data_IF_020361611096
#
_entry.id   IF_020361611096
#
_cell.length_a   1.000
_cell.length_b   1.000
_cell.length_c   1.000
_cell.angle_alpha   90.00
_cell.angle_beta   90.00
_cell.angle_gamma   90.00
#
_symmetry.space_group_name_H-M   'P 1'
#
loop_
_entity.id
_entity.type
_entity.pdbx_description
1 polymer ?
#
# COMPACT_ATOMS: atom_id res chain seq x y z
N UNK A 1 8.13 -20.52 -27.49
CA UNK A 1 7.67 -18.94 -27.57
C UNK A 1 7.56 -18.42 -26.23
N UNK A 2 6.70 -19.15 -25.17
CA UNK A 2 6.23 -18.74 -24.02
C UNK A 2 7.01 -18.48 -23.34
N UNK A 3 8.27 -19.81 -23.25
CA UNK A 3 9.63 -20.03 -22.30
C UNK A 3 10.42 -18.37 -22.88
N UNK A 4 10.31 -17.98 -23.98
CA UNK A 4 11.45 -17.00 -24.52
C UNK A 4 10.77 -15.46 -23.80
N UNK A 5 9.16 -15.30 -24.08
CA UNK A 5 8.68 -14.24 -23.50
C UNK A 5 8.39 -14.33 -22.01
N UNK A 6 8.88 -15.35 -21.15
CA UNK A 6 8.47 -15.61 -19.54
C UNK A 6 10.26 -14.93 -19.31
N UNK A 7 11.50 -15.70 -20.09
CA UNK A 7 12.78 -15.80 -19.87
C UNK A 7 13.46 -14.68 -18.59
N UNK A 8 13.48 -13.34 -19.17
CA UNK A 8 13.84 -12.09 -18.97
C UNK A 8 13.15 -11.68 -17.89
N UNK A 9 11.64 -11.95 -17.24
CA UNK A 9 11.44 -11.73 -16.33
C UNK A 9 11.30 -12.64 -15.67
N UNK A 10 11.53 -13.81 -15.32
CA UNK A 10 12.01 -14.90 -15.03
C UNK A 10 13.14 -14.66 -14.14
N UNK A 11 13.97 -14.35 -14.78
CA UNK A 11 15.16 -14.00 -14.55
C UNK A 11 15.28 -13.22 -13.43
N UNK A 12 15.02 -11.65 -14.03
CA UNK A 12 14.98 -10.59 -13.58
C UNK A 12 14.14 -10.32 -12.31
N UNK A 13 12.98 -10.93 -11.87
CA UNK A 13 11.50 -10.25 -11.50
C UNK A 13 11.56 -11.80 -10.96
N UNK A 14 11.32 -12.31 -10.52
CA UNK A 14 11.26 -13.92 -9.83
C UNK A 14 9.82 -13.79 -9.53
N UNK A 15 9.16 -13.09 -9.05
CA UNK A 15 7.81 -13.17 -7.90
C UNK A 15 7.08 -13.04 -9.27
N UNK A 16 7.33 -11.58 -10.17
CA UNK A 16 6.65 -11.07 -11.31
C UNK A 16 6.49 -12.07 -12.36
N UNK A 17 7.62 -13.31 -12.49
CA UNK A 17 7.66 -14.38 -13.73
C UNK A 17 6.65 -15.68 -13.67
N UNK A 18 6.53 -15.83 -11.78
CA UNK A 18 5.92 -16.81 -11.67
C UNK A 18 4.16 -16.43 -11.81
N UNK A 19 3.98 -14.85 -11.17
CA UNK A 19 2.45 -14.70 -11.14
C UNK A 19 2.18 -14.99 -12.77
N UNK A 20 2.75 -13.90 -13.30
CA UNK A 20 2.53 -14.00 -14.91
C UNK A 20 2.60 -15.45 -15.94
N UNK A 21 3.11 -16.46 -15.51
CA UNK A 21 3.27 -18.00 -15.84
C UNK A 21 1.91 -18.55 -15.46
N UNK A 22 1.55 -18.18 -14.11
CA UNK A 22 0.28 -18.26 -13.41
C UNK A 22 -0.95 -18.20 -14.43
N UNK A 23 -0.52 -16.70 -14.65
CA UNK A 23 -1.56 -16.46 -15.71
C UNK A 23 -1.79 -17.03 -16.96
N UNK A 24 -0.64 -16.96 -17.94
CA UNK A 24 -0.76 -17.69 -18.92
C UNK A 24 -1.31 -19.14 -18.92
N UNK A 25 -1.34 -19.87 -17.36
CA UNK A 25 -1.39 -20.98 -17.31
C UNK A 25 -3.16 -21.33 -17.15
N UNK A 26 -4.02 -20.28 -16.71
CA UNK A 26 -5.09 -20.43 -15.94
C UNK A 26 -6.08 -19.92 -17.53
N UNK A 27 -5.04 -19.05 -18.08
CA UNK A 27 -5.78 -18.42 -19.62
C UNK A 27 -5.76 -19.83 -20.75
N UNK A 28 -4.80 -20.74 -20.26
CA UNK A 28 -4.47 -21.96 -21.21
C UNK A 28 -5.44 -22.85 -21.38
N UNK A 29 -5.96 -23.18 -19.63
CA UNK A 29 -6.39 -23.83 -19.00
C UNK A 29 -8.03 -23.55 -19.06
N UNK A 30 -8.25 -22.43 -19.59
CA UNK A 30 -10.20 -21.89 -20.00
C UNK A 30 -10.13 -21.72 -21.17
N UNK A 31 -8.65 -21.90 -21.87
CA UNK A 31 -9.19 -22.25 -23.71
C UNK A 31 -9.33 -23.66 -23.58
N UNK A 32 -8.89 -24.42 -23.18
CA UNK A 32 -9.27 -26.12 -22.78
C UNK A 32 -10.66 -26.42 -22.39
N UNK A 33 -11.09 -25.80 -21.59
CA UNK A 33 -12.35 -25.70 -20.96
C UNK A 33 -13.92 -25.59 -21.81
N UNK A 34 -12.98 -24.61 -23.13
CA UNK A 34 -13.59 -24.15 -24.18
C UNK A 34 -13.47 -25.52 -25.29
N UNK A 35 -13.06 -26.00 -24.98
CA UNK A 35 -12.91 -26.82 -26.50
C UNK A 35 -11.55 -26.48 -27.60
N UNK A 36 -11.41 -25.07 -27.28
CA UNK A 36 -10.28 -24.45 -28.25
C UNK A 36 -8.92 -25.10 -28.68
N UNK A 37 -8.60 -25.92 -27.62
CA UNK A 37 -7.03 -26.55 -27.56
C UNK A 37 -7.17 -27.67 -26.29
N UNK A 38 -6.13 -28.90 -26.84
CA UNK A 38 -6.37 -29.86 -26.53
C UNK A 38 -5.22 -30.13 -25.13
N UNK A 39 -4.18 -28.85 -25.42
CA UNK A 39 -3.40 -29.19 -23.93
C UNK A 39 -2.83 -28.26 -23.65
N UNK A 40 -2.46 -27.58 -22.59
CA UNK A 40 -1.58 -26.25 -22.04
C UNK A 40 -0.43 -26.42 -22.02
N UNK A 41 -0.16 -25.26 -23.09
CA UNK A 41 1.63 -25.08 -23.55
C UNK A 41 2.60 -24.01 -22.88
N UNK A 42 1.95 -23.70 -21.58
CA UNK A 42 2.54 -23.17 -20.61
C UNK A 42 3.90 -24.05 -19.84
N UNK A 43 4.92 -23.90 -20.10
CA UNK A 43 5.91 -24.53 -18.82
C UNK A 43 5.83 -24.46 -17.72
N UNK A 44 6.42 -26.13 -17.32
CA UNK A 44 6.48 -26.18 -16.16
C UNK A 44 7.60 -25.53 -15.11
N UNK A 45 7.40 -24.82 -14.09
CA UNK A 45 8.61 -24.26 -13.20
C UNK A 45 9.72 -24.93 -13.55
N UNK A 46 9.92 -26.43 -13.79
CA UNK A 46 11.74 -27.10 -13.94
C UNK A 46 12.17 -26.58 -14.96
N UNK A 47 10.98 -26.54 -16.14
CA UNK A 47 11.80 -26.23 -17.55
C UNK A 47 12.26 -24.58 -17.62
N UNK A 48 12.18 -24.00 -16.72
CA UNK A 48 12.74 -22.63 -16.84
C UNK A 48 14.08 -22.67 -16.12
N UNK A 49 14.73 -21.15 -16.79
CA UNK A 49 16.20 -21.20 -15.83
C UNK A 49 15.98 -21.29 -14.74
N UNK A 50 17.25 -21.04 -14.20
CA UNK A 50 17.40 -21.08 -12.57
C UNK A 50 17.51 -19.29 -12.48
N UNK A 51 16.42 -18.50 -11.15
CA UNK A 51 16.94 -17.28 -11.22
C UNK A 51 17.55 -17.01 -9.85
N UNK A 52 18.65 -16.79 -9.82
CA UNK A 52 19.57 -15.86 -8.55
C UNK A 52 18.80 -15.04 -8.12
N UNK A 53 17.59 -14.82 -8.30
CA UNK A 53 16.87 -13.32 -8.01
C UNK A 53 16.36 -13.69 -6.66
N UNK A 54 17.49 -12.65 -5.72
CA UNK A 54 16.73 -12.31 -4.44
C UNK A 54 15.83 -11.65 -4.24
N UNK A 55 14.90 -12.29 -3.20
CA UNK A 55 13.47 -11.21 -2.70
C UNK A 55 13.86 -9.97 -2.31
N UNK A 56 14.19 -9.07 -2.16
CA UNK A 56 14.43 -7.68 -1.32
C UNK A 56 13.06 -7.48 -0.69
N UNK A 57 13.75 -7.41 0.31
CA UNK A 57 11.94 -7.14 1.57
C UNK A 57 12.04 -5.32 0.99
N UNK A 58 11.03 -4.77 1.55
CA UNK A 58 10.75 -4.06 1.50
C UNK A 58 11.16 -2.89 2.90
N UNK A 59 12.52 -2.13 2.85
CA UNK A 59 12.86 -1.51 3.60
C UNK A 59 12.29 -1.12 4.80
N UNK A 60 12.56 -1.81 6.25
CA UNK A 60 11.58 -1.41 7.27
C UNK A 60 12.81 0.42 8.17
N UNK A 61 11.87 0.96 8.93
CA UNK A 61 12.76 1.37 9.80
C UNK A 61 13.12 0.92 11.14
N UNK A 62 13.72 1.47 12.25
CA UNK A 62 14.22 0.61 13.43
C UNK A 62 13.19 1.53 14.03
N UNK A 63 12.49 0.95 14.68
CA UNK A 63 11.55 1.70 15.32
C UNK A 63 12.22 2.88 16.26
N UNK A 64 13.48 2.75 17.09
CA UNK A 64 14.34 4.14 17.76
C UNK A 64 14.05 5.03 16.62
N UNK A 65 14.46 5.21 15.21
CA UNK A 65 14.38 6.20 14.49
C UNK A 65 12.98 6.83 14.71
N UNK A 66 11.48 6.21 15.28
CA UNK A 66 9.82 6.88 15.07
C UNK A 66 9.97 8.32 15.67
N UNK A 67 10.68 8.59 16.83
CA UNK A 67 10.52 10.08 17.07
C UNK A 67 11.56 11.30 16.19
N UNK A 68 12.79 10.60 15.90
CA UNK A 68 13.29 11.51 14.74
C UNK A 68 12.13 11.81 13.47
N UNK A 69 11.99 10.70 12.70
CA UNK A 69 10.72 10.58 11.70
C UNK A 69 9.49 11.56 12.24
N UNK A 70 8.84 11.26 13.49
CA UNK A 70 8.16 12.34 13.70
C UNK A 70 8.24 13.72 14.01
N UNK A 71 9.45 14.18 14.63
CA UNK A 71 9.78 15.48 14.86
C UNK A 71 10.41 16.13 13.20
N UNK A 72 10.94 15.27 12.04
CA UNK A 72 11.00 15.37 10.65
C UNK A 72 9.74 15.99 10.23
N UNK A 73 8.56 15.33 10.38
CA UNK A 73 7.25 15.42 9.58
C UNK A 73 6.56 16.37 9.90
N UNK A 74 6.93 17.12 11.55
CA UNK A 74 6.09 18.60 12.14
C UNK A 74 7.64 19.25 11.70
N UNK A 75 8.37 19.59 11.56
CA UNK A 75 9.14 20.35 11.46
C UNK A 75 9.51 20.83 10.21
N UNK A 76 9.22 20.26 8.86
CA UNK A 76 9.53 19.95 7.46
C UNK A 76 8.82 21.07 6.97
N UNK A 77 9.62 21.93 6.87
CA UNK A 77 8.85 23.22 5.29
C UNK A 77 8.21 22.40 4.22
N UNK A 78 7.20 22.80 3.82
CA UNK A 78 6.50 22.82 2.02
C UNK A 78 6.14 20.98 2.01
N UNK A 79 5.73 20.79 2.98
CA UNK A 79 5.27 19.73 3.37
C UNK A 79 3.93 20.24 3.22
N UNK A 80 2.87 19.48 2.29
CA UNK A 80 1.37 19.37 2.38
C UNK A 80 0.50 18.44 3.73
N UNK A 81 -0.17 19.53 4.02
CA UNK A 81 -1.04 19.30 5.20
C UNK A 81 -1.39 17.97 5.47
N UNK A 82 -2.21 16.69 4.09
CA UNK A 82 -2.30 16.40 3.92
C UNK A 82 -1.41 15.00 4.18
N UNK A 83 -0.67 15.26 3.28
CA UNK A 83 0.88 14.36 3.19
C UNK A 83 1.19 13.84 4.89
N UNK A 84 1.29 15.26 5.17
CA UNK A 84 2.21 15.31 6.60
C UNK A 84 1.60 13.79 7.66
N UNK A 85 -0.10 14.39 7.29
CA UNK A 85 -0.75 13.98 8.33
C UNK A 85 -0.93 12.32 8.02
N UNK A 86 -1.30 12.11 6.75
CA UNK A 86 -1.10 10.89 6.10
C UNK A 86 -0.30 9.80 6.47
N UNK A 87 1.52 10.36 6.82
CA UNK A 87 2.09 9.76 7.21
C UNK A 87 2.43 9.71 8.47
N UNK A 88 2.36 10.53 9.74
CA UNK A 88 2.06 10.63 10.64
C UNK A 88 0.91 9.31 11.39
N UNK A 89 0.03 9.38 10.80
CA UNK A 89 -1.29 8.22 10.93
C UNK A 89 -0.51 6.96 10.05
N UNK A 90 0.20 6.54 9.41
CA UNK A 90 0.75 5.24 9.31
C UNK A 90 1.70 4.73 10.04
N UNK A 91 2.52 5.92 10.61
CA UNK A 91 3.34 5.97 11.81
C UNK A 91 2.58 4.78 12.88
N UNK A 92 1.88 5.97 13.54
CA UNK A 92 0.78 5.67 14.63
C UNK A 92 0.26 4.67 14.45
N UNK A 93 -0.62 4.10 13.13
CA UNK A 93 -1.58 2.97 13.36
C UNK A 93 -1.21 1.98 12.55
N UNK A 94 0.40 1.35 11.57
CA UNK A 94 0.20 0.77 11.17
C UNK A 94 -0.83 0.69 9.71
N UNK A 95 -0.91 1.33 9.66
CA UNK A 95 -2.13 1.14 7.96
C UNK A 95 -1.32 1.01 6.62
N UNK A 96 -2.01 0.50 5.61
CA UNK A 96 -1.91 0.53 4.73
C UNK A 96 -2.07 2.00 4.09
N UNK A 97 -1.10 2.34 3.13
CA UNK A 97 -1.08 3.61 2.67
C UNK A 97 -2.15 3.82 1.46
N UNK A 98 -3.24 2.58 1.09
CA UNK A 98 -4.45 3.01 0.73
C UNK A 98 -5.38 2.94 1.18
N UNK A 99 -5.72 2.46 2.42
CA UNK A 99 -6.40 2.65 4.06
C UNK A 99 -6.62 3.90 4.26
N UNK A 100 -5.45 4.60 4.49
CA UNK A 100 -5.20 5.94 4.57
C UNK A 100 -5.85 7.12 3.34
N UNK A 101 -5.79 6.55 2.94
CA UNK A 101 -5.72 7.51 1.71
C UNK A 101 -7.14 7.27 0.95
N UNK A 102 -8.22 6.11 1.40
CA UNK A 102 -9.43 6.32 1.02
C UNK A 102 -10.08 6.51 2.46
N UNK A 103 -9.37 7.21 3.21
CA UNK A 103 -10.27 7.04 4.75
C UNK A 103 -11.15 8.66 4.43
N UNK A 104 -12.62 8.14 4.50
CA UNK A 104 -13.74 8.84 5.21
C UNK A 104 -14.05 9.57 6.29
N UNK A 105 -14.14 10.69 6.22
CA UNK A 105 -14.79 11.31 7.60
C UNK A 105 -16.27 11.04 8.49
N UNK A 106 -17.15 9.83 7.05
CA UNK A 106 -18.23 8.96 7.66
C UNK A 106 -17.91 7.88 8.82
N UNK A 107 -16.52 7.75 8.41
CA UNK A 107 -16.17 6.17 8.79
C UNK A 107 -15.17 7.01 10.01
N UNK A 108 -15.24 7.63 10.68
CA UNK A 108 -14.41 8.01 12.05
C UNK A 108 -15.21 8.87 12.75
N UNK A 109 -15.14 8.73 13.91
CA UNK A 109 -15.90 8.75 14.99
C UNK A 109 -14.89 9.60 16.14
N UNK A 110 -14.44 10.92 15.97
CA UNK A 110 -13.60 11.71 16.60
C UNK A 110 -14.10 11.97 18.36
N UNK A 111 -15.37 11.72 18.77
CA UNK A 111 -15.85 11.73 20.17
C UNK A 111 -15.30 9.93 21.02
N UNK A 112 -15.58 9.40 19.74
CA UNK A 112 -14.90 7.89 20.81
C UNK A 112 -13.74 7.65 20.29
N UNK A 113 -13.22 8.13 19.47
CA UNK A 113 -11.87 8.17 19.21
C UNK A 113 -11.86 6.40 18.44
N UNK A 114 -12.76 6.28 17.22
CA UNK A 114 -12.80 5.42 16.57
C UNK A 114 -12.54 5.44 15.13
N UNK A 115 -11.77 4.84 14.58
CA UNK A 115 -11.70 4.55 12.84
C UNK A 115 -12.70 3.20 12.62
N UNK A 116 -13.80 3.06 11.78
CA UNK A 116 -14.11 2.14 11.35
C UNK A 116 -13.47 1.76 9.55
N UNK A 117 -12.67 0.84 9.58
CA UNK A 117 -12.32 0.58 7.57
C UNK A 117 -13.04 -0.33 7.59
N UNK A 118 -13.82 0.20 6.29
CA UNK A 118 -15.00 -0.66 5.48
C UNK A 118 -14.52 -1.97 5.01
N UNK A 119 -15.14 -3.19 4.75
CA UNK A 119 -15.07 -4.35 4.89
C UNK A 119 -14.35 -4.30 2.87
N UNK A 120 -14.76 -3.44 2.06
CA UNK A 120 -14.65 -3.63 0.63
C UNK A 120 -13.12 -2.83 0.83
N UNK A 121 -12.68 -1.52 1.28
CA UNK A 121 -11.06 -1.75 1.65
C UNK A 121 -10.06 -2.71 2.36
N UNK A 122 -10.60 -3.56 2.81
CA UNK A 122 -10.04 -4.15 3.59
C UNK A 122 -9.62 -5.56 2.82
N UNK A 123 -8.52 -6.25 2.54
CA UNK A 123 -7.80 -7.37 2.04
C UNK A 123 -8.85 -8.62 2.21
N UNK A 124 -9.17 -8.71 3.71
CA UNK A 124 -9.73 -9.75 3.75
C UNK A 124 -11.09 -9.66 3.90
N UNK A 125 -11.85 -8.72 3.29
CA UNK A 125 -12.97 -8.41 3.12
C UNK A 125 -14.43 -8.10 4.58
N UNK A 126 -13.46 -7.96 5.86
CA UNK A 126 -14.02 -7.76 7.10
C UNK A 126 -13.70 -6.27 7.26
N UNK A 127 -14.77 -5.48 8.27
CA UNK A 127 -14.87 -4.06 8.78
C UNK A 127 -13.55 -4.29 9.93
N UNK A 128 -13.03 -3.41 10.07
CA UNK A 128 -11.80 -3.24 10.84
C UNK A 128 -11.88 -2.17 11.41
N UNK A 129 -12.38 -2.14 13.20
CA UNK A 129 -12.46 -1.21 14.04
C UNK A 129 -11.45 -0.93 14.68
N UNK A 130 -10.65 0.04 14.46
CA UNK A 130 -9.36 0.41 15.08
C UNK A 130 -9.67 1.55 16.09
N UNK A 131 -9.51 1.47 17.55
CA UNK A 131 -8.66 2.67 18.64
C UNK A 131 -7.66 3.85 18.01
N UNK A 132 -8.54 4.75 18.18
CA UNK A 132 -7.23 5.85 17.71
C UNK A 132 -6.58 6.83 19.13
N UNK A 133 -5.31 6.60 19.15
CA UNK A 133 -4.38 6.96 19.88
C UNK A 133 -4.71 8.25 20.19
N UNK A 134 -4.19 9.41 20.97
CA UNK A 134 -4.23 10.91 21.61
C UNK A 134 -3.91 11.53 20.51
N UNK A 135 -2.36 11.19 20.30
CA UNK A 135 -1.70 11.94 18.61
C UNK A 135 -3.01 11.54 17.51
N UNK A 136 -3.61 10.98 17.15
CA UNK A 136 -3.94 10.16 15.94
C UNK A 136 -5.60 11.19 15.96
N UNK A 137 -6.24 11.22 17.23
CA UNK A 137 -6.82 11.93 17.03
C UNK A 137 -6.87 13.43 17.07
N UNK A 138 -5.71 14.33 17.80
CA UNK A 138 -5.50 15.41 17.37
C UNK A 138 -5.11 15.66 16.10
N UNK A 139 -4.15 14.72 15.52
CA UNK A 139 -4.22 14.88 13.97
C UNK A 139 -5.61 14.73 12.95
N UNK A 140 -6.35 14.10 13.50
CA UNK A 140 -7.08 14.33 12.50
C UNK A 140 -8.30 15.42 12.99
N UNK A 141 -8.49 15.87 14.20
CA UNK A 141 -9.15 17.36 14.82
C UNK A 141 -8.63 18.14 13.88
N UNK A 142 -6.95 18.49 14.00
CA UNK A 142 -6.44 19.16 13.06
C UNK A 142 -7.09 19.21 11.86
N UNK A 143 -6.68 18.20 10.66
CA UNK A 143 -7.23 18.11 9.27
C UNK A 143 -8.35 18.34 9.25
N UNK A 144 -9.59 18.34 10.31
CA UNK A 144 -10.86 17.95 9.96
C UNK A 144 -11.37 19.85 10.07
N UNK A 145 -10.47 21.00 10.45
CA UNK A 145 -10.65 22.31 10.09
C UNK A 145 -10.18 22.57 8.67
N UNK A 146 -9.45 21.75 7.95
CA UNK A 146 -9.40 21.88 6.49
C UNK A 146 -9.70 21.25 5.72
N UNK A 147 -10.64 20.22 6.12
CA UNK A 147 -11.04 18.63 4.76
C UNK A 147 -12.09 18.34 5.39
N UNK A 148 -12.77 18.51 6.65
CA UNK A 148 -14.35 17.95 7.28
C UNK A 148 -15.48 18.71 6.91
N UNK A 149 -15.26 19.52 5.43
CA UNK A 149 -16.36 19.67 4.86
C UNK A 149 -16.39 19.04 2.99
N UNK A 150 -15.37 17.67 3.04
CA UNK A 150 -15.08 17.07 1.86
C UNK A 150 -15.38 15.56 2.55
N UNK A 151 -15.48 14.75 1.24
CA UNK A 151 -15.81 12.87 1.92
C UNK A 151 -14.51 12.63 2.59
N UNK A 152 -13.27 13.17 1.49
CA UNK A 152 -12.11 12.20 2.37
C UNK A 152 -11.03 13.08 3.41
N UNK A 153 -10.74 12.38 4.10
CA UNK A 153 -10.11 12.82 5.38
C UNK A 153 -8.60 13.91 4.44
N UNK A 154 -7.94 12.74 3.77
CA UNK A 154 -6.75 13.47 2.94
C UNK A 154 -6.66 13.67 1.66
N UNK A 155 -8.57 14.26 1.04
CA UNK A 155 -8.56 14.67 -0.10
C UNK A 155 -8.01 15.59 0.05
N UNK A 156 -7.72 16.29 -1.61
CA UNK A 156 -7.59 17.48 -1.93
C UNK A 156 -8.43 18.56 -2.31
N UNK A 157 -8.67 19.58 -2.69
CA UNK A 157 -9.52 20.70 -2.42
C UNK A 157 -10.89 20.03 -3.92
N UNK A 158 -10.34 19.36 -4.26
CA UNK A 158 -11.51 18.69 -5.00
C UNK A 158 -12.22 17.60 -5.01
N UNK A 159 -11.86 16.93 -3.66
CA UNK A 159 -12.07 15.70 -3.38
C UNK A 159 -11.87 14.52 -3.53
N UNK A 160 -10.33 14.66 -3.88
CA UNK A 160 -9.14 13.28 -4.78
C UNK A 160 -8.38 13.09 -3.80
N UNK A 161 -8.39 11.83 -3.62
CA UNK A 161 -7.31 11.49 -2.49
C UNK A 161 -5.97 11.79 -3.16
N UNK A 162 -5.21 11.54 -2.10
CA UNK A 162 -3.36 11.49 -2.14
C UNK A 162 -3.08 10.42 -3.65
N UNK A 163 -2.17 10.99 -4.23
CA UNK A 163 -1.78 9.88 -5.15
C UNK A 163 -1.13 9.23 -4.35
N UNK A 164 -0.96 7.78 -5.53
CA UNK A 164 -0.37 6.69 -4.88
C UNK A 164 0.59 6.75 -4.18
N UNK A 165 1.84 7.63 -5.04
CA UNK A 165 3.16 7.76 -4.33
C UNK A 165 3.41 8.93 -3.65
N UNK A 166 2.56 9.69 -3.13
CA UNK A 166 2.33 11.50 -2.51
C UNK A 166 3.41 10.82 -1.03
N UNK A 167 2.77 9.71 -0.34
CA UNK A 167 3.75 9.65 0.54
C UNK A 167 5.18 8.70 0.98
N UNK A 168 5.16 8.22 -0.24
CA UNK A 168 6.37 7.68 -0.54
C UNK A 168 7.20 8.74 -1.12
N UNK A 169 7.06 9.40 -2.06
CA UNK A 169 8.57 10.48 -2.24
C UNK A 169 8.51 11.10 -1.45
N UNK A 170 7.49 11.57 0.14
CA UNK A 170 7.67 12.50 0.64
C UNK A 170 8.52 11.76 1.87
N UNK A 171 8.41 10.91 2.02
CA UNK A 171 9.44 9.94 2.53
C UNK A 171 11.08 10.04 2.40
N UNK A 172 11.16 9.47 1.48
CA UNK A 172 12.47 9.13 0.76
C UNK A 172 13.37 10.57 0.96
N UNK A 173 12.82 11.78 0.86
CA UNK A 173 13.18 12.51 1.27
C UNK A 173 13.80 12.63 2.87
N UNK A 174 13.38 11.61 3.74
CA UNK A 174 14.22 11.30 4.77
C UNK A 174 14.84 10.10 4.94
N UNK A 175 14.36 9.12 4.55
CA UNK A 175 15.59 8.17 4.41
C UNK A 175 14.74 7.28 3.28
N UNK A 176 15.91 6.14 2.73
CA UNK A 176 15.23 5.14 2.14
C UNK A 176 14.46 3.81 2.17
N UNK A 177 13.34 4.37 3.35
CA UNK A 177 12.46 3.52 3.92
C UNK A 177 10.98 3.77 3.23
N UNK A 178 9.77 2.56 3.18
CA UNK A 178 8.63 3.00 2.94
C UNK A 178 7.38 3.15 3.89
N UNK A 179 6.55 3.43 3.77
CA UNK A 179 5.36 3.74 4.52
C UNK A 179 4.77 2.15 5.22
N UNK A 180 4.80 1.37 3.91
CA UNK A 180 4.58 -0.16 3.75
C UNK A 180 5.60 -0.67 5.36
N UNK A 181 6.93 -0.67 5.02
CA UNK A 181 7.64 -0.30 6.38
C UNK A 181 7.58 -0.55 7.70
N UNK A 182 6.48 0.91 8.15
CA UNK A 182 6.04 0.86 9.30
C UNK A 182 5.02 -0.04 9.82
N UNK A 183 4.38 -1.19 8.72
CA UNK A 183 4.04 -2.61 9.77
C UNK A 183 4.67 -3.42 10.20
N UNK A 184 6.29 -3.39 10.04
CA UNK A 184 7.48 -3.91 10.24
C UNK A 184 8.33 -3.26 11.29
N UNK A 185 8.53 -1.94 12.10
CA UNK A 185 8.69 -1.18 12.40
C UNK A 185 8.49 -1.23 13.70
#
# INVERSE_FOLDING_TARGET
EIINALRDIWLDKKPTGVKLRGNIERIFDYAIDLELREGNPTPKPRSLPVSQHQVEHFKSMQYERAPELWHWLHTRPRMGPQTRIGLSLALLLGKRTLELRKMRWADVDLENGIWVTPAEHMKKRKAHRQPLPSQALELLQFIHKLTGHASLVLGNQHDKPLSENAMLYALKRFDDVTPHGFRAT
#
